data_IF_380113413682
#
_entry.id   IF_380113413682
#
_cell.length_a   1.000
_cell.length_b   1.000
_cell.length_c   1.000
_cell.angle_alpha   90.00
_cell.angle_beta   90.00
_cell.angle_gamma   90.00
#
_symmetry.space_group_name_H-M   'P 1'
#
loop_
_entity.id
_entity.type
_entity.pdbx_description
1 polymer ?
#
# COMPACT_ATOMS: atom_id res chain seq x y z
N UNK A 1 3.77 -4.57 4.15
CA UNK A 1 3.85 -3.13 4.77
C UNK A 1 5.57 -3.76 5.71
N UNK A 2 6.16 -3.08 6.37
CA UNK A 2 6.96 -3.39 7.17
C UNK A 2 6.83 -4.42 8.21
N UNK A 3 7.99 -5.21 8.65
CA UNK A 3 7.87 -6.05 9.45
C UNK A 3 7.62 -5.88 10.92
N UNK A 4 8.55 -4.53 11.23
CA UNK A 4 8.31 -3.76 12.35
C UNK A 4 6.79 -3.11 12.61
N UNK A 5 5.72 -2.91 11.96
CA UNK A 5 4.72 -1.98 12.01
C UNK A 5 5.00 -1.24 12.44
N UNK A 6 6.09 -0.36 12.16
CA UNK A 6 5.89 0.87 13.00
C UNK A 6 6.12 2.26 12.14
N UNK A 7 5.34 2.97 12.50
CA UNK A 7 5.49 4.53 11.30
C UNK A 7 6.21 5.81 12.28
N UNK A 8 7.18 6.41 12.10
CA UNK A 8 7.68 7.88 12.79
C UNK A 8 6.32 8.58 12.42
N UNK A 9 6.55 9.53 13.98
CA UNK A 9 5.58 10.91 14.19
C UNK A 9 6.26 11.83 13.14
N UNK A 10 7.32 12.03 12.35
CA UNK A 10 7.56 12.48 11.38
C UNK A 10 7.29 12.21 10.02
N UNK A 11 6.85 10.86 10.04
CA UNK A 11 6.28 10.74 9.07
C UNK A 11 4.61 10.74 8.76
N UNK A 12 4.08 10.40 9.52
CA UNK A 12 2.27 10.96 9.90
C UNK A 12 2.27 12.11 9.72
N UNK A 13 2.82 12.96 10.47
CA UNK A 13 3.09 14.38 10.03
C UNK A 13 3.24 14.99 8.88
N UNK A 14 4.07 14.43 7.75
CA UNK A 14 3.72 14.61 6.74
C UNK A 14 3.19 13.97 5.75
N UNK A 15 1.96 13.10 5.86
CA UNK A 15 1.01 12.85 5.16
C UNK A 15 0.07 13.50 6.09
N UNK A 16 -0.27 13.89 6.95
CA UNK A 16 -1.40 13.99 7.72
C UNK A 16 -2.63 15.02 6.52
N UNK A 17 -2.19 15.56 5.45
CA UNK A 17 -2.72 15.91 5.14
C UNK A 17 -3.46 15.40 3.45
N UNK A 18 -2.83 14.24 3.30
CA UNK A 18 -3.41 12.94 2.57
C UNK A 18 -4.32 12.14 3.56
N UNK A 19 -3.89 11.76 4.66
CA UNK A 19 -4.78 11.07 5.39
C UNK A 19 -5.81 11.46 6.07
N UNK A 20 -5.75 13.25 5.90
CA UNK A 20 -7.54 13.82 6.30
C UNK A 20 -7.00 14.02 7.69
N UNK A 21 -6.26 13.71 8.34
CA UNK A 21 -6.00 13.83 9.77
C UNK A 21 -5.90 15.46 10.27
N UNK A 22 -6.61 15.59 11.38
CA UNK A 22 -6.50 17.03 11.66
C UNK A 22 -5.24 17.62 12.55
N UNK A 23 -4.80 18.67 12.33
CA UNK A 23 -3.80 19.27 12.77
C UNK A 23 -3.30 19.01 14.15
N UNK A 24 -4.36 18.60 15.06
CA UNK A 24 -3.72 18.24 16.58
C UNK A 24 -4.45 16.80 16.78
N UNK A 25 -4.03 16.02 15.65
CA UNK A 25 -4.38 14.50 15.86
C UNK A 25 -3.31 13.90 16.89
N UNK A 26 -2.40 14.39 16.45
CA UNK A 26 -0.96 13.64 17.17
C UNK A 26 -0.47 14.37 18.58
N UNK A 27 -1.30 15.26 18.87
CA UNK A 27 -1.73 16.18 20.12
C UNK A 27 -1.69 15.64 21.28
N UNK A 28 -2.68 14.57 21.36
CA UNK A 28 -3.53 13.54 22.20
C UNK A 28 -4.24 11.96 21.20
N UNK A 29 -2.94 11.47 21.22
CA UNK A 29 -2.92 10.38 20.76
C UNK A 29 -3.57 9.21 20.90
N UNK A 30 -3.79 9.61 22.62
CA UNK A 30 -4.76 8.73 23.28
C UNK A 30 -6.37 8.60 22.85
N UNK A 31 -6.40 9.87 23.16
CA UNK A 31 -7.80 9.69 22.72
C UNK A 31 -8.39 9.71 21.30
N UNK A 32 -7.40 9.58 20.41
CA UNK A 32 -7.87 9.72 19.00
C UNK A 32 -7.11 7.99 18.41
N UNK A 33 -6.74 7.55 18.88
CA UNK A 33 -6.61 6.25 18.40
C UNK A 33 -7.39 5.20 19.32
N UNK A 34 -7.26 3.83 18.34
CA UNK A 34 -8.27 3.01 19.55
C UNK A 34 -7.13 2.06 19.72
N UNK A 35 -7.74 1.08 20.14
CA UNK A 35 -6.55 0.09 21.10
C UNK A 35 -5.63 -0.40 20.12
N UNK A 36 -6.12 -0.68 18.83
CA UNK A 36 -4.92 -1.14 17.76
C UNK A 36 -3.58 -0.24 18.09
N UNK A 37 -3.64 0.65 18.36
CA UNK A 37 -2.50 1.42 17.93
C UNK A 37 -1.47 1.92 19.15
N UNK A 38 -0.51 1.58 19.15
CA UNK A 38 0.37 1.88 20.33
C UNK A 38 1.46 2.98 19.72
N UNK A 39 1.77 3.80 20.67
CA UNK A 39 2.61 5.38 21.03
C UNK A 39 4.06 4.47 21.25
N UNK A 40 5.30 4.00 20.63
CA UNK A 40 6.33 3.71 20.87
C UNK A 40 7.41 4.51 20.85
N UNK A 41 8.19 4.07 21.25
CA UNK A 41 9.47 4.94 21.27
C UNK A 41 10.68 4.29 19.79
N UNK A 42 11.45 5.06 18.91
CA UNK A 42 11.72 4.43 18.25
C UNK A 42 13.45 4.72 18.72
N UNK A 43 14.39 3.99 17.59
CA UNK A 43 16.00 3.81 17.91
C UNK A 43 16.54 5.28 17.80
N UNK A 44 15.76 5.96 16.83
CA UNK A 44 16.52 7.58 16.92
C UNK A 44 16.11 8.33 17.80
N UNK A 45 14.92 7.55 19.17
CA UNK A 45 14.54 8.62 20.58
C UNK A 45 13.47 9.45 20.01
N UNK A 46 12.90 9.39 18.77
CA UNK A 46 11.63 9.65 18.16
C UNK A 46 10.68 9.03 18.66
N UNK A 47 9.53 9.68 18.64
CA UNK A 47 8.27 8.50 19.05
C UNK A 47 7.53 8.16 17.26
N UNK A 48 7.06 7.81 17.56
CA UNK A 48 6.52 6.30 16.20
C UNK A 48 4.85 5.41 17.00
N UNK A 49 4.54 5.35 15.97
CA UNK A 49 3.13 4.56 15.94
C UNK A 49 3.56 3.53 15.26
N UNK A 50 2.99 2.54 16.39
CA UNK A 50 2.95 0.66 16.27
C UNK A 50 1.44 0.26 15.97
N UNK A 51 1.57 -1.06 15.32
CA UNK A 51 -0.06 -1.04 15.26
C UNK A 51 0.12 -2.52 15.97
N UNK A 52 -0.67 -2.78 16.96
CA UNK A 52 -0.92 -4.04 17.30
C UNK A 52 -2.17 -4.93 16.67
N UNK A 53 -1.87 -5.83 16.39
CA UNK A 53 -2.91 -6.26 15.07
C UNK A 53 -2.77 -7.85 15.39
N UNK A 54 -3.97 -8.63 16.16
CA UNK A 54 -4.22 -9.80 16.62
C UNK A 54 -4.76 -10.64 15.41
N UNK A 55 -5.29 -10.02 14.70
CA UNK A 55 -6.50 -10.59 13.60
C UNK A 55 -6.08 -10.50 12.42
N UNK A 56 -6.50 -11.50 11.35
CA UNK A 56 -6.08 -11.24 9.64
C UNK A 56 -6.44 -10.56 9.43
N UNK A 57 -5.82 -9.04 9.07
CA UNK A 57 -6.77 -7.89 8.15
C UNK A 57 -6.60 -8.24 6.25
N UNK A 58 -7.89 -8.13 6.16
CA UNK A 58 -8.04 -8.20 4.58
C UNK A 58 -7.70 -6.92 3.99
N UNK A 59 -7.20 -7.06 3.00
CA UNK A 59 -6.66 -5.38 1.80
C UNK A 59 -8.16 -4.66 0.83
N UNK A 60 -7.68 -4.11 0.80
CA UNK A 60 -8.95 -3.08 0.45
C UNK A 60 -9.58 -3.94 -1.63
N UNK A 61 -8.68 -4.86 -1.82
CA UNK A 61 -8.94 -5.91 -2.65
C UNK A 61 -9.67 -6.99 -2.73
N UNK A 62 -9.46 -7.87 -1.21
CA UNK A 62 -9.96 -8.97 -0.62
C UNK A 62 -11.21 -8.63 0.02
N UNK A 63 -11.61 -7.49 0.36
CA UNK A 63 -12.99 -6.69 1.13
C UNK A 63 -13.24 -6.69 0.09
N UNK A 64 -13.22 -5.94 -1.49
CA UNK A 64 -13.85 -5.82 -2.80
C UNK A 64 -14.71 -6.79 -3.25
N UNK A 65 -13.62 -8.22 -3.35
CA UNK A 65 -14.59 -9.40 -3.35
C UNK A 65 -15.44 -9.80 -2.96
N UNK A 66 -15.44 -9.95 -1.11
CA UNK A 66 -16.51 -10.43 -0.43
C UNK A 66 -17.26 -9.68 -0.61
N UNK A 67 -17.60 -8.52 -0.73
CA UNK A 67 -18.68 -7.38 -0.77
C UNK A 67 -19.34 -7.69 -2.20
N UNK A 68 -19.10 -8.16 -3.38
CA UNK A 68 -19.03 -8.22 -4.45
C UNK A 68 -20.01 -9.95 -4.37
N UNK A 69 -19.87 -10.52 -3.32
CA UNK A 69 -20.49 -11.63 -3.19
C UNK A 69 -19.50 -12.74 -3.35
N UNK A 70 -18.38 -12.65 -4.13
CA UNK A 70 -16.95 -13.45 -4.54
C UNK A 70 -16.09 -14.50 -3.44
N UNK A 71 -15.40 -15.43 -3.56
CA UNK A 71 -14.85 -15.66 -2.37
C UNK A 71 -13.47 -14.89 -2.92
N UNK A 72 -12.20 -15.33 -2.09
CA UNK A 72 -10.95 -15.29 -2.70
C UNK A 72 -10.25 -16.34 -2.19
N UNK A 73 -9.93 -17.19 -3.06
CA UNK A 73 -8.77 -18.22 -2.81
C UNK A 73 -7.30 -17.37 -2.15
N UNK A 74 -6.36 -18.08 -0.68
CA UNK A 74 -5.38 -18.07 -0.86
C UNK A 74 -4.23 -18.12 -1.85
N UNK A 75 -3.25 -17.46 -1.91
CA UNK A 75 -2.18 -17.23 -3.45
C UNK A 75 -3.00 -17.36 -4.98
N UNK A 76 -4.39 -17.17 -4.62
CA UNK A 76 -5.63 -17.04 -6.37
C UNK A 76 -4.92 -15.77 -6.44
N UNK A 77 -4.68 -15.16 -8.30
CA UNK A 77 -4.98 -14.29 -8.76
C UNK A 77 -6.37 -13.43 -8.33
N UNK A 78 -5.61 -11.85 -8.02
CA UNK A 78 -6.89 -10.80 -7.64
C UNK A 78 -6.25 -9.59 -8.66
N UNK A 79 -7.28 -8.88 -9.30
CA UNK A 79 -7.05 -8.45 -10.44
C UNK A 79 -7.71 -6.47 -9.45
N UNK A 80 -5.59 -5.96 -9.49
CA UNK A 80 -5.82 -4.74 -8.89
C UNK A 80 -5.89 -3.73 -10.48
N UNK A 81 -7.16 -3.24 -9.82
CA UNK A 81 -7.94 -1.84 -10.64
C UNK A 81 -6.32 -1.05 -11.49
N UNK A 82 -6.03 -0.87 -12.40
CA UNK A 82 -4.97 0.19 -13.15
C UNK A 82 -6.06 0.82 -13.91
N UNK A 83 -5.73 1.97 -14.01
CA UNK A 83 -6.25 3.38 -14.72
C UNK A 83 -5.28 4.15 -15.96
N UNK A 84 -5.36 3.38 -17.06
CA UNK A 84 -4.29 4.17 -18.20
C UNK A 84 -5.16 5.55 -18.53
N UNK A 85 -4.09 6.10 -18.32
CA UNK A 85 -4.49 7.64 -18.40
C UNK A 85 -5.18 8.28 -19.52
N UNK A 86 -6.33 8.57 -19.66
CA UNK A 86 -7.35 9.21 -20.60
C UNK A 86 -6.64 9.63 -21.86
N UNK A 87 -6.56 8.75 -23.12
CA UNK A 87 -6.36 8.41 -24.54
C UNK A 87 -5.04 7.80 -24.63
N UNK A 88 -4.39 7.08 -23.72
CA UNK A 88 -3.59 6.31 -23.56
C UNK A 88 -3.82 5.32 -24.78
N UNK A 89 -3.54 4.85 -26.07
CA UNK A 89 -3.64 3.73 -26.66
C UNK A 89 -2.48 2.74 -26.23
N UNK A 90 -2.89 1.92 -25.06
CA UNK A 90 -2.07 0.93 -24.90
C UNK A 90 -1.29 0.21 -26.24
N UNK A 91 -0.08 0.00 -26.61
CA UNK A 91 0.49 -0.94 -27.15
C UNK A 91 0.05 -2.55 -27.27
N UNK A 92 -0.08 -3.20 -28.02
CA UNK A 92 -0.30 -4.88 -27.60
C UNK A 92 0.52 -5.32 -27.01
N UNK A 93 2.08 -4.73 -26.80
CA UNK A 93 3.29 -5.22 -25.76
C UNK A 93 2.67 -4.99 -23.98
N UNK A 94 2.29 -3.33 -24.24
CA UNK A 94 1.62 -3.29 -22.86
C UNK A 94 0.53 -3.94 -22.29
N UNK A 95 -0.64 -4.29 -23.45
CA UNK A 95 -1.83 -4.92 -22.75
C UNK A 95 -1.52 -6.31 -22.61
N UNK A 96 -0.80 -7.02 -23.34
CA UNK A 96 -0.05 -8.49 -22.71
C UNK A 96 0.24 -8.55 -21.40
N UNK A 97 1.19 -7.66 -21.11
CA UNK A 97 2.18 -7.51 -20.28
C UNK A 97 1.11 -7.04 -18.98
N UNK A 98 0.25 -6.46 -19.14
CA UNK A 98 -0.55 -6.37 -18.23
C UNK A 98 -1.53 -7.25 -17.92
N UNK A 99 -2.13 -8.24 -18.76
CA UNK A 99 -3.16 -9.06 -18.75
C UNK A 99 -2.23 -10.36 -17.76
N UNK A 100 -0.75 -10.67 -18.07
CA UNK A 100 0.10 -11.68 -17.50
C UNK A 100 0.36 -11.19 -16.12
N UNK A 101 0.51 -10.07 -16.09
CA UNK A 101 0.22 -9.12 -14.70
C UNK A 101 -0.65 -9.56 -13.28
N UNK A 102 -2.00 -9.10 -14.28
CA UNK A 102 -3.04 -9.66 -13.39
C UNK A 102 -3.30 -11.02 -12.93
N UNK A 103 -3.14 -11.62 -13.92
CA UNK A 103 -2.96 -13.13 -13.83
C UNK A 103 -2.12 -13.78 -12.32
N UNK A 104 -1.03 -13.22 -12.07
CA UNK A 104 0.05 -13.41 -11.16
C UNK A 104 -0.56 -13.88 -9.42
N UNK A 105 -0.16 -14.44 -8.96
CA UNK A 105 -0.64 -14.87 -7.21
C UNK A 105 -0.98 -13.01 -6.66
N UNK A 106 -2.09 -12.69 -6.45
CA UNK A 106 -2.03 -11.74 -4.95
C UNK A 106 -1.40 -12.35 -3.82
N UNK A 107 -0.74 -11.80 -3.28
CA UNK A 107 -0.24 -11.77 -1.84
C UNK A 107 -0.38 -10.18 -1.01
N UNK A 108 -1.32 -10.36 0.28
CA UNK A 108 -2.16 -9.45 0.53
C UNK A 108 -0.71 -8.28 1.29
N UNK A 109 -0.83 -6.79 1.14
CA UNK A 109 -0.30 -6.25 1.71
C UNK A 109 0.20 -6.47 3.37
N UNK A 110 -0.87 -7.27 4.08
CA UNK A 110 -0.56 -7.39 6.04
C UNK A 110 -0.08 -8.66 5.95
N UNK A 111 -0.39 -9.83 4.36
CA UNK A 111 0.59 -11.49 4.78
C UNK A 111 2.23 -11.26 4.92
N UNK A 112 2.96 -12.02 5.48
CA UNK A 112 4.10 -12.56 5.43
C UNK A 112 4.56 -12.12 3.70
N UNK A 113 6.04 -11.68 3.62
CA UNK A 113 6.17 -11.86 2.26
C UNK A 113 7.52 -12.30 2.17
N UNK A 114 8.16 -12.70 2.86
CA UNK A 114 9.89 -13.09 3.43
C UNK A 114 10.16 -14.21 2.32
N UNK A 115 8.96 -15.36 1.71
CA UNK A 115 9.34 -16.56 1.10
C UNK A 115 9.07 -15.59 -0.27
N UNK A 116 8.69 -14.36 -0.40
CA UNK A 116 8.69 -13.77 -2.31
C UNK A 116 10.41 -13.61 -2.57
N UNK A 117 10.74 -14.23 -3.74
CA UNK A 117 11.96 -13.73 -4.18
C UNK A 117 11.53 -11.71 -5.01
N UNK A 118 12.55 -10.97 -4.29
CA UNK A 118 12.30 -9.45 -4.55
C UNK A 118 12.47 -9.21 -6.22
N UNK A 119 13.21 -10.03 -6.93
CA UNK A 119 13.26 -9.16 -8.19
C UNK A 119 12.34 -10.32 -9.13
N UNK A 120 11.25 -11.08 -8.43
CA UNK A 120 10.41 -11.34 -9.22
C UNK A 120 8.93 -10.78 -9.40
N UNK A 121 8.09 -11.27 -10.45
CA UNK A 121 6.83 -10.06 -10.46
C UNK A 121 5.85 -10.45 -9.86
N UNK A 122 6.19 -11.49 -8.95
CA UNK A 122 5.18 -11.61 -7.65
C UNK A 122 5.69 -10.73 -7.07
N UNK A 123 6.78 -10.31 -6.90
CA UNK A 123 7.29 -9.41 -5.55
C UNK A 123 6.80 -7.71 -6.63
N UNK A 124 6.70 -7.53 -7.86
CA UNK A 124 6.29 -6.82 -8.15
C UNK A 124 4.71 -6.02 -8.20
N UNK A 125 3.60 -7.09 -8.13
CA UNK A 125 2.49 -7.44 -8.00
C UNK A 125 2.43 -6.90 -6.69
N UNK A 126 3.16 -7.69 -5.74
CA UNK A 126 2.95 -7.23 -4.34
C UNK A 126 3.05 -5.42 -3.50
N UNK A 127 4.21 -5.26 -4.53
CA UNK A 127 4.46 -3.86 -4.02
C UNK A 127 3.44 -3.05 -4.62
N UNK A 128 2.90 -3.16 -5.73
CA UNK A 128 1.67 -2.85 -6.04
C UNK A 128 0.41 -2.67 -5.77
N UNK A 129 -0.24 -4.08 -5.24
CA UNK A 129 -0.92 -4.19 -4.31
C UNK A 129 -0.99 -3.64 -2.78
N UNK A 130 0.36 -2.94 -2.08
CA UNK A 130 0.61 -1.92 -1.02
C UNK A 130 0.54 -0.67 -1.96
N UNK A 131 0.22 -0.09 -3.11
CA UNK A 131 0.65 1.19 -3.08
C UNK A 131 -1.08 1.39 -3.68
N UNK A 132 -1.93 0.25 -3.76
CA UNK A 132 -3.18 -0.06 -4.04
C UNK A 132 -3.67 0.28 -2.53
N UNK A 133 -3.12 -0.30 -1.37
CA UNK A 133 -3.54 0.18 -0.04
C UNK A 133 -3.26 1.31 0.26
N UNK A 134 -2.40 1.64 0.02
CA UNK A 134 -1.59 2.88 0.95
C UNK A 134 -2.60 3.84 0.44
N UNK A 135 -2.69 4.28 -0.82
CA UNK A 135 -3.77 5.22 -1.67
C UNK A 135 -5.32 5.04 -1.42
N UNK A 136 -5.68 3.82 -1.09
CA UNK A 136 -7.05 3.79 -0.43
C UNK A 136 -6.96 4.59 1.02
N UNK A 137 -5.95 5.14 1.92
CA UNK A 137 -5.97 4.97 2.65
C UNK A 137 -5.82 6.83 2.93
N UNK A 138 -5.66 7.50 1.53
CA UNK A 138 -5.58 8.92 1.57
C UNK A 138 -7.12 9.59 0.50
N UNK A 139 -7.38 10.21 1.11
CA UNK A 139 -9.05 11.05 1.14
C UNK A 139 -9.02 11.29 -0.43
N UNK A 140 -7.99 11.96 -1.18
CA UNK A 140 -7.86 11.98 -2.95
C UNK A 140 -7.59 10.94 -3.68
N UNK A 141 -7.40 9.85 -2.63
CA UNK A 141 -6.36 8.56 -3.22
C UNK A 141 -5.63 8.70 -4.62
N UNK A 142 -4.57 9.69 -4.09
CA UNK A 142 -3.18 10.04 -4.73
C UNK A 142 -2.41 10.80 -3.62
N UNK A 143 -1.24 10.95 -4.37
CA UNK A 143 -0.07 11.61 -3.56
C UNK A 143 1.11 11.91 -4.23
N UNK A 144 1.69 12.89 -3.65
CA UNK A 144 3.30 13.00 -4.90
C UNK A 144 4.07 12.19 -4.41
N UNK A 145 4.92 12.33 -5.63
CA UNK A 145 5.57 10.71 -5.57
C UNK A 145 6.81 11.24 -4.48
N UNK A 146 7.24 12.62 -4.24
CA UNK A 146 8.31 12.62 -3.54
C UNK A 146 7.65 12.20 -2.04
N UNK A 147 6.42 12.22 -1.65
CA UNK A 147 5.93 12.06 -0.07
C UNK A 147 5.81 10.16 -0.16
N UNK A 148 5.16 9.66 -1.19
CA UNK A 148 5.72 7.82 -1.39
C UNK A 148 6.80 7.85 -1.53
N UNK A 149 7.96 8.50 -1.43
CA UNK A 149 9.38 8.08 -1.03
C UNK A 149 9.34 8.16 0.46
N UNK A 150 9.26 9.03 1.07
CA UNK A 150 8.97 8.84 2.45
C UNK A 150 8.53 7.37 3.37
N UNK A 151 7.38 7.05 2.59
CA UNK A 151 7.24 5.95 3.02
C UNK A 151 7.79 4.67 3.05
N UNK A 152 8.58 4.69 1.99
CA UNK A 152 9.55 3.27 1.39
C UNK A 152 9.62 2.37 2.23
N UNK A 153 10.42 2.58 3.11
CA UNK A 153 11.07 1.95 4.21
C UNK A 153 10.09 1.10 4.77
N UNK A 154 9.29 2.13 6.04
CA UNK A 154 8.15 1.88 6.42
C UNK A 154 6.55 0.92 6.11
N UNK A 155 6.79 0.92 4.32
CA UNK A 155 5.57 -0.14 3.97
C UNK A 155 6.91 -1.06 2.97
N UNK A 156 8.05 -1.78 3.43
CA UNK A 156 9.03 -2.53 3.05
C UNK A 156 9.23 -2.48 1.15
N UNK A 157 9.18 -1.81 0.84
CA UNK A 157 9.53 -1.18 -0.19
C UNK A 157 10.57 -1.21 -0.89
N UNK A 158 10.88 -1.95 -2.24
CA UNK A 158 12.65 -1.98 -2.52
C UNK A 158 13.20 -0.86 -2.77
N UNK A 159 14.35 -0.46 -3.04
CA UNK A 159 15.06 1.11 -3.27
C UNK A 159 14.70 1.34 -4.87
N UNK A 160 14.35 0.42 -5.57
CA UNK A 160 13.92 0.89 -7.13
C UNK A 160 12.57 0.70 -7.27
N UNK A 161 11.90 0.63 -6.47
CA UNK A 161 10.49 0.95 -6.81
C UNK A 161 9.76 1.84 -7.83
N UNK A 162 10.40 2.86 -7.44
CA UNK A 162 10.06 4.36 -8.43
C UNK A 162 9.84 3.14 -10.34
N UNK A 163 10.13 2.21 -10.43
CA UNK A 163 10.30 0.96 -11.77
C UNK A 163 8.80 0.75 -11.58
N UNK A 164 8.24 0.47 -10.60
CA UNK A 164 7.09 -0.17 -10.61
C UNK A 164 6.39 1.29 -10.73
N UNK A 165 6.53 2.75 -10.24
CA UNK A 165 5.44 3.67 -11.07
C UNK A 165 5.83 4.03 -11.80
N UNK A 166 6.75 3.49 -12.84
CA UNK A 166 7.12 4.29 -13.69
C UNK A 166 7.44 3.19 -15.32
N UNK A 167 7.35 2.03 -14.98
CA UNK A 167 6.82 1.06 -15.57
C UNK A 167 5.38 0.76 -15.97
N UNK A 168 4.51 1.38 -15.08
CA UNK A 168 3.12 1.19 -14.93
C UNK A 168 2.75 3.04 -15.69
N UNK A 169 2.83 3.49 -17.40
CA UNK A 169 2.42 4.40 -17.97
C UNK A 169 0.92 4.29 -17.46
N UNK A 170 -0.02 4.24 -16.27
CA UNK A 170 -0.89 3.77 -15.81
C UNK A 170 -0.80 4.62 -14.74
N UNK A 171 -1.44 5.60 -14.59
CA UNK A 171 -1.60 6.11 -12.98
C UNK A 171 -2.37 5.17 -11.99
N UNK A 172 -1.82 4.91 -11.20
CA UNK A 172 -2.91 4.73 -10.43
C UNK A 172 -4.01 5.83 -9.53
N UNK A 173 -4.88 6.47 -10.27
CA UNK A 173 -6.12 6.93 -10.37
C UNK A 173 -7.16 6.07 -9.72
N UNK A 174 -7.62 6.27 -8.08
CA UNK A 174 -8.44 5.56 -7.62
C UNK A 174 -9.75 6.69 -7.74
N UNK A 175 -10.73 6.15 -8.40
CA UNK A 175 -11.96 6.74 -8.09
C UNK A 175 -13.37 6.41 -7.05
#
# INVERSE_FOLDING_TARGET
MSQEKKLPWKVIRGMQWYLGLPDKFLKDPVSNLDSSFKVVEMEDGLQGLNVEIDEKKLSLLQKDVIKRGGEYLEAAPLVIPLYPSKGLRLKRKISYWLDEFQRLPYVSPYEDFQHLNRSSDNYEKRVVGVFHETLGLFVDHSAERKKLFCLRLYLGLPQKFYKVLNATHIYFTFH
#
